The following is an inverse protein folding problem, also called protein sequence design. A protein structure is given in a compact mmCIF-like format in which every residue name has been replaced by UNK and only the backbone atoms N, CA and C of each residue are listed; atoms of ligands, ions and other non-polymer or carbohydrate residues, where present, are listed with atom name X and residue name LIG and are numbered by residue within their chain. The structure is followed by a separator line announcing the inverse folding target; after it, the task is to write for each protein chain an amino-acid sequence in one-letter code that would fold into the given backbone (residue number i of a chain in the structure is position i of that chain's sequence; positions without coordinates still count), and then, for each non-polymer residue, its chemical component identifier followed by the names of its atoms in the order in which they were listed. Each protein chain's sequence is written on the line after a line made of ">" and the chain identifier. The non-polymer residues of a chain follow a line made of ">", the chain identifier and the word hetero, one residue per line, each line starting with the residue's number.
data_IF_254281507377
#
_entry.id   IF_254281507377
#
_cell.length_a   1.000
_cell.length_b   1.000
_cell.length_c   1.000
_cell.angle_alpha   90.00
_cell.angle_beta   90.00
_cell.angle_gamma   90.00
#
_symmetry.space_group_name_H-M   'P 1'
#
loop_
_entity.id
_entity.type
_entity.pdbx_description
1 polymer ?
#
# COMPACT_ATOMS: atom_id res chain seq x y z
N UNK A 1 3.58 -3.36 -13.46
CA UNK A 1 2.69 -2.05 -13.09
C UNK A 1 3.43 -0.55 -13.67
N UNK A 2 4.47 -0.70 -13.50
CA UNK A 2 5.18 1.01 -13.79
C UNK A 2 5.88 1.31 -15.68
N UNK A 3 5.90 -0.10 -15.76
CA UNK A 3 6.63 -0.24 -17.00
C UNK A 3 6.03 1.06 -18.20
N UNK A 4 4.81 0.85 -18.24
CA UNK A 4 4.08 1.90 -19.53
C UNK A 4 4.14 3.37 -18.85
N UNK A 5 4.67 3.62 -17.82
CA UNK A 5 4.53 5.10 -17.34
C UNK A 5 6.57 5.74 -17.61
N UNK A 6 7.41 4.68 -18.02
CA UNK A 6 8.71 4.89 -18.49
C UNK A 6 8.81 6.11 -19.61
N UNK A 7 8.25 5.96 -20.50
CA UNK A 7 8.17 6.41 -21.93
C UNK A 7 7.48 7.17 -22.36
N UNK A 8 6.48 7.76 -21.34
CA UNK A 8 5.33 8.63 -21.24
C UNK A 8 5.38 9.98 -21.06
N UNK A 9 4.82 11.11 -21.44
CA UNK A 9 5.12 12.56 -20.94
C UNK A 9 4.56 12.60 -19.35
N UNK A 10 4.55 11.91 -18.80
CA UNK A 10 4.65 11.80 -16.98
C UNK A 10 5.77 11.46 -16.54
N UNK A 11 6.65 10.56 -17.57
CA UNK A 11 8.19 9.84 -16.58
C UNK A 11 8.66 11.35 -15.68
N UNK A 12 8.88 11.70 -15.95
CA UNK A 12 9.35 13.14 -14.80
C UNK A 12 8.95 13.30 -13.79
N UNK A 13 7.81 12.65 -13.76
CA UNK A 13 6.79 13.10 -11.80
C UNK A 13 7.46 12.09 -11.42
N UNK A 14 7.57 10.81 -11.70
CA UNK A 14 8.22 9.48 -10.83
C UNK A 14 9.84 9.06 -10.53
N UNK A 15 10.25 9.78 -8.86
CA UNK A 15 10.88 9.24 -8.73
C UNK A 15 11.97 8.61 -9.13
N UNK A 16 12.33 7.40 -10.37
CA UNK A 16 13.30 6.03 -10.80
C UNK A 16 13.95 6.01 -10.04
N UNK A 17 14.62 6.53 -8.93
CA UNK A 17 16.17 5.93 -8.34
C UNK A 17 15.29 5.64 -6.90
N UNK A 18 14.34 6.05 -6.52
CA UNK A 18 13.91 5.98 -5.53
C UNK A 18 13.13 4.67 -5.31
N UNK A 19 12.28 4.33 -6.29
CA UNK A 19 11.51 3.05 -7.14
C UNK A 19 12.51 2.08 -7.09
N UNK A 20 13.93 2.26 -7.65
CA UNK A 20 14.47 1.37 -7.91
C UNK A 20 15.13 0.51 -6.54
N UNK A 21 15.58 1.96 -5.99
CA UNK A 21 15.90 1.15 -4.29
C UNK A 21 15.11 0.61 -3.41
N UNK A 22 13.49 0.69 -3.91
CA UNK A 22 12.22 -0.09 -3.27
C UNK A 22 12.13 -1.16 -3.79
N UNK A 23 12.22 -1.37 -5.41
CA UNK A 23 11.68 -2.70 -5.76
C UNK A 23 12.39 -4.00 -4.76
N UNK A 24 13.65 -3.79 -4.01
CA UNK A 24 13.46 -5.55 -3.73
C UNK A 24 13.09 -5.90 -2.57
N UNK A 25 12.36 -5.35 -2.64
CA UNK A 25 10.89 -5.20 -1.32
C UNK A 25 9.70 -5.69 -1.84
N UNK A 26 9.83 -5.46 -3.15
CA UNK A 26 8.29 -6.14 -3.76
C UNK A 26 6.93 -5.08 -3.69
N UNK A 27 6.47 -5.18 -2.37
CA UNK A 27 5.32 -4.52 -1.70
C UNK A 27 4.32 -4.99 -0.51
N UNK A 28 4.02 -3.50 -0.34
CA UNK A 28 3.86 -3.93 1.48
C UNK A 28 1.73 -3.69 1.02
N UNK A 29 1.10 -4.96 1.60
CA UNK A 29 -0.58 -5.09 2.10
C UNK A 29 -0.37 -4.70 3.60
N UNK A 30 -1.35 -4.13 4.19
CA UNK A 30 -1.96 -4.38 5.68
C UNK A 30 -3.53 -4.58 5.12
N UNK A 31 -4.10 -5.24 5.81
CA UNK A 31 -5.20 -5.93 5.97
C UNK A 31 -5.82 -6.43 7.20
N UNK A 32 -6.93 -5.61 7.18
CA UNK A 32 -7.76 -6.58 8.94
C UNK A 32 -8.96 -6.76 8.10
N UNK A 33 -9.86 -6.96 9.55
CA UNK A 33 -11.03 -7.60 9.66
C UNK A 33 -12.15 -7.00 10.59
N UNK A 34 -13.13 -6.20 9.62
CA UNK A 34 -13.82 -5.33 10.46
C UNK A 34 -15.29 -5.92 10.68
N UNK A 35 -15.82 -5.42 11.83
CA UNK A 35 -17.47 -5.79 11.91
C UNK A 35 -18.22 -4.15 12.28
N UNK A 36 -18.91 -3.89 11.34
CA UNK A 36 -20.08 -2.91 11.59
C UNK A 36 -21.00 -3.32 12.49
N UNK A 37 -21.30 -1.92 13.22
CA UNK A 37 -22.14 -1.91 14.46
C UNK A 37 -23.18 -0.30 13.85
N UNK A 38 -24.13 -0.71 15.22
CA UNK A 38 -24.75 0.62 14.69
C UNK A 38 -24.25 1.99 15.25
N UNK A 39 -23.10 2.05 16.51
CA UNK A 39 -22.30 3.26 16.51
C UNK A 39 -21.34 2.86 16.99
N UNK A 40 -20.65 1.63 16.24
CA UNK A 40 -18.90 2.05 15.99
C UNK A 40 -18.43 0.73 14.72
N UNK A 41 -17.42 0.74 14.81
CA UNK A 41 -16.65 -0.24 13.96
C UNK A 41 -15.66 -1.09 15.15
N UNK A 42 -16.12 -2.63 14.92
CA UNK A 42 -15.18 -3.18 15.61
C UNK A 42 -13.77 -3.46 14.49
N UNK A 43 -12.65 -3.29 14.58
CA UNK A 43 -11.48 -4.01 14.04
C UNK A 43 -10.88 -5.34 14.87
N UNK A 44 -11.35 -6.47 14.68
CA UNK A 44 -10.95 -7.19 15.44
C UNK A 44 -9.64 -7.92 15.52
N UNK A 45 -8.94 -7.44 14.09
CA UNK A 45 -7.71 -7.87 13.97
C UNK A 45 -6.96 -6.95 15.23
N UNK A 46 -7.42 -5.80 15.29
CA UNK A 46 -6.08 -4.89 16.10
C UNK A 46 -6.83 -4.58 17.13
N UNK A 47 -7.71 -4.85 17.40
CA UNK A 47 -8.26 -5.47 19.05
C UNK A 47 -7.28 -6.92 19.78
N UNK A 48 -7.18 -7.67 18.37
CA UNK A 48 -6.21 -8.77 19.59
C UNK A 48 -4.46 -8.74 19.52
N UNK A 49 -4.56 -7.27 18.97
CA UNK A 49 -2.95 -6.56 19.04
C UNK A 49 -2.27 -7.28 17.99
N UNK A 50 -2.61 -7.57 17.19
CA UNK A 50 -1.63 -8.33 16.16
C UNK A 50 -0.63 -6.92 15.47
N UNK A 51 0.00 -6.84 15.84
CA UNK A 51 1.23 -5.92 15.14
C UNK A 51 1.41 -6.11 13.43
#
# INVERSE_FOLDING_TARGET
>A
LLAPWREGQFSKHFNWQKIEALKPFGGIRIEDNVVIHENNVENMTRDLKLA
#
